data_IF_378385543054
#
_entry.id   IF_378385543054
#
_cell.length_a   1.000
_cell.length_b   1.000
_cell.length_c   1.000
_cell.angle_alpha   90.00
_cell.angle_beta   90.00
_cell.angle_gamma   90.00
#
_symmetry.space_group_name_H-M   'P 1'
#
loop_
_entity.id
_entity.type
_entity.pdbx_description
1 polymer ?
#
# COMPACT_ATOMS: atom_id res chain seq x y z
N UNK A 1 2.88 0.46 0.90
CA UNK A 1 1.85 2.06 1.14
C UNK A 1 2.61 2.93 0.56
N UNK A 2 1.78 4.13 0.59
CA UNK A 2 1.81 5.41 0.18
C UNK A 2 3.02 5.61 -1.12
N UNK A 3 3.91 5.80 -0.76
CA UNK A 3 5.22 6.73 -1.76
C UNK A 3 5.87 5.46 -2.58
N UNK A 4 5.73 4.56 -2.02
CA UNK A 4 6.47 3.16 -2.77
C UNK A 4 5.07 2.82 -4.09
N UNK A 5 4.06 2.50 -3.91
CA UNK A 5 2.84 2.59 -4.27
C UNK A 5 2.77 3.92 -5.96
N UNK A 6 2.82 4.97 -5.40
CA UNK A 6 2.84 5.98 -5.90
C UNK A 6 3.97 6.03 -7.29
N UNK A 7 5.29 5.31 -6.65
CA UNK A 7 6.71 4.81 -7.62
C UNK A 7 6.07 4.22 -8.52
N UNK A 8 5.56 2.84 -8.27
CA UNK A 8 4.80 1.92 -8.94
C UNK A 8 4.29 2.20 -9.95
N UNK A 9 3.64 3.43 -9.86
CA UNK A 9 2.45 3.84 -10.62
C UNK A 9 3.27 4.78 -11.65
N UNK A 10 3.97 5.65 -11.62
CA UNK A 10 5.15 6.43 -11.91
C UNK A 10 5.66 5.92 -13.00
N UNK A 11 6.52 4.63 -12.48
CA UNK A 11 7.37 3.83 -13.13
C UNK A 11 6.56 2.81 -14.68
N UNK A 12 5.39 2.64 -14.09
CA UNK A 12 4.64 1.62 -14.93
C UNK A 12 3.78 2.78 -16.26
N UNK A 13 4.02 4.17 -15.67
CA UNK A 13 2.81 5.02 -16.60
C UNK A 13 3.68 4.86 -17.97
N UNK A 14 5.66 4.94 -18.24
CA UNK A 14 5.87 5.07 -19.82
C UNK A 14 5.72 3.53 -20.30
N UNK A 15 4.79 2.60 -20.15
CA UNK A 15 5.09 1.41 -20.65
C UNK A 15 3.98 1.42 -21.34
N UNK A 16 3.98 0.84 -22.54
CA UNK A 16 3.32 0.88 -23.86
C UNK A 16 2.14 0.22 -23.26
N UNK A 17 0.74 1.24 -23.77
CA UNK A 17 -0.93 0.17 -23.57
C UNK A 17 -0.78 0.22 -22.11
N UNK A 18 0.07 1.17 -20.96
CA UNK A 18 -0.31 1.43 -19.10
C UNK A 18 -1.53 2.09 -19.54
N UNK A 19 -2.32 1.89 -18.37
CA UNK A 19 -3.79 2.97 -18.22
C UNK A 19 -3.08 3.92 -18.19
N UNK A 20 -4.83 4.97 -17.56
CA UNK A 20 -4.17 6.80 -17.41
C UNK A 20 -3.35 6.79 -16.09
N UNK A 21 -2.75 7.98 -15.79
CA UNK A 21 -2.00 8.04 -14.22
C UNK A 21 -3.21 7.88 -13.42
N UNK A 22 -4.25 8.46 -13.34
CA UNK A 22 -4.85 8.81 -12.70
C UNK A 22 -5.92 6.94 -12.25
N UNK A 23 -5.95 6.32 -13.11
CA UNK A 23 -6.33 5.05 -13.42
C UNK A 23 -5.08 4.22 -12.29
N UNK A 24 -3.82 4.42 -12.60
CA UNK A 24 -2.77 3.60 -11.71
C UNK A 24 -2.97 4.33 -10.67
N UNK A 25 -3.08 5.41 -10.42
CA UNK A 25 -2.89 6.00 -8.99
C UNK A 25 -3.98 5.06 -7.81
N UNK A 26 -5.57 5.36 -8.63
CA UNK A 26 -6.58 4.55 -8.60
C UNK A 26 -5.80 3.06 -7.66
N UNK A 27 -5.37 2.38 -8.77
CA UNK A 27 -4.88 0.77 -8.56
C UNK A 27 -4.86 0.62 -7.45
N UNK A 28 -3.45 1.71 -7.42
CA UNK A 28 -2.37 1.50 -6.34
C UNK A 28 -2.74 1.66 -4.94
N UNK A 29 -3.58 2.97 -4.71
CA UNK A 29 -4.53 3.11 -3.48
C UNK A 29 -5.85 2.00 -3.26
N UNK A 30 -6.11 1.73 -3.88
CA UNK A 30 -7.03 0.15 -3.83
C UNK A 30 -5.76 -0.84 -2.76
N UNK A 31 -5.05 -1.07 -3.13
CA UNK A 31 -3.84 -1.74 -2.42
C UNK A 31 -4.18 -1.50 -0.78
N UNK A 32 -3.85 -0.18 -0.54
CA UNK A 32 -4.09 0.86 0.39
C UNK A 32 -5.09 0.70 1.59
N UNK A 33 -6.43 0.71 0.59
CA UNK A 33 -8.04 0.24 1.55
C UNK A 33 -8.07 -0.61 1.79
N UNK A 34 -7.53 -2.31 0.79
CA UNK A 34 -7.68 -3.10 1.11
C UNK A 34 -7.08 -3.68 2.28
N UNK A 35 -5.62 -3.06 2.10
CA UNK A 35 -5.13 -3.28 3.65
C UNK A 35 -5.56 -3.05 4.71
N UNK A 36 -6.51 -1.71 4.98
CA UNK A 36 -7.20 -1.14 6.26
C UNK A 36 -8.37 -2.67 6.40
N UNK A 37 -9.04 -2.30 5.16
CA UNK A 37 -10.05 -3.44 5.18
C UNK A 37 -9.73 -4.65 5.90
N UNK A 38 -8.57 -5.38 5.75
CA UNK A 38 -8.05 -6.47 6.74
C UNK A 38 -7.58 -6.45 7.77
N UNK A 39 -7.40 -5.19 8.04
CA UNK A 39 -6.80 -4.80 9.62
C UNK A 39 -8.08 -4.72 10.38
N UNK A 40 -9.40 -4.33 9.84
CA UNK A 40 -10.87 -4.38 10.33
C UNK A 40 -11.39 -5.76 10.04
N UNK A 41 -10.90 -6.27 9.52
CA UNK A 41 -11.06 -7.81 9.64
C UNK A 41 -10.33 -8.81 10.40
N UNK A 42 -9.20 -8.19 11.14
CA UNK A 42 -8.51 -8.59 12.16
C UNK A 42 -6.90 -9.93 11.20
N UNK A 43 -7.62 -10.08 10.13
CA UNK A 43 -6.60 -10.92 9.03
C UNK A 43 -5.35 -10.45 9.11
N UNK A 44 -4.80 -8.89 9.05
CA UNK A 44 -3.76 -8.21 9.10
C UNK A 44 -3.72 -7.03 10.56
N UNK A 45 -2.52 -7.09 10.71
CA UNK A 45 -2.38 -5.78 12.07
C UNK A 45 -1.54 -4.81 12.09
N UNK A 46 -1.51 -3.90 12.46
CA UNK A 46 -0.88 -2.73 13.02
C UNK A 46 -1.12 -2.45 13.79
N UNK A 47 0.00 -1.85 14.62
CA UNK A 47 0.02 -0.93 15.75
C UNK A 47 0.56 0.36 15.84
N UNK A 48 0.08 1.64 16.61
CA UNK A 48 0.81 3.09 16.16
C UNK A 48 1.65 3.14 17.47
N UNK A 49 2.95 3.04 16.87
CA UNK A 49 4.20 3.34 17.76
C UNK A 49 5.04 4.70 17.27
N UNK A 50 4.94 5.57 18.19
CA UNK A 50 5.31 6.96 18.57
C UNK A 50 6.69 6.96 17.81
N UNK A 51 7.20 7.35 16.98
CA UNK A 51 8.57 7.59 16.22
C UNK A 51 9.73 6.56 15.68
N UNK A 52 8.19 5.86 15.37
CA UNK A 52 9.23 4.16 14.76
C UNK A 52 9.16 4.43 13.27
N UNK A 53 9.15 5.57 12.92
CA UNK A 53 9.68 6.08 11.37
C UNK A 53 9.37 7.58 11.62
N UNK A 54 10.03 8.14 10.81
CA UNK A 54 10.35 9.70 10.81
C UNK A 54 9.42 10.61 9.98
N UNK A 55 8.41 9.65 8.86
CA UNK A 55 6.88 9.99 8.36
C UNK A 55 5.43 9.38 9.06
N UNK A 56 5.50 8.34 9.40
CA UNK A 56 4.27 8.21 10.39
C UNK A 56 4.15 7.28 11.56
N UNK A 57 3.83 7.32 12.62
CA UNK A 57 4.01 6.53 13.82
C UNK A 57 3.28 4.63 13.09
N UNK A 58 2.91 4.70 12.11
CA UNK A 58 2.59 3.28 12.06
C UNK A 58 3.68 2.13 11.90
N UNK A 59 3.22 0.94 12.40
CA UNK A 59 3.80 -0.24 12.85
C UNK A 59 2.98 -1.33 12.14
N UNK A 60 3.88 -1.24 10.99
CA UNK A 60 3.13 -2.44 10.20
C UNK A 60 3.44 -3.76 10.33
N UNK A 61 3.35 -4.49 11.39
CA UNK A 61 4.14 -6.23 12.02
C UNK A 61 3.60 -7.05 11.14
N UNK A 62 2.48 -7.31 10.67
CA UNK A 62 1.65 -8.47 10.35
C UNK A 62 0.29 -8.00 9.13
N UNK A 63 0.93 -8.13 7.78
CA UNK A 63 0.24 -7.88 6.64
C UNK A 63 0.61 -9.09 5.54
N UNK A 64 0.41 -10.46 5.59
CA UNK A 64 1.08 -11.50 4.47
C UNK A 64 -0.12 -11.56 3.67
N UNK A 65 -1.61 -10.55 3.37
CA UNK A 65 -2.38 -11.04 2.42
C UNK A 65 -2.06 -9.58 1.29
N UNK A 66 -1.95 -8.51 2.01
CA UNK A 66 -1.91 -6.85 1.49
C UNK A 66 -0.66 -6.77 0.60
N UNK A 67 0.62 -6.78 1.56
CA UNK A 67 1.77 -6.80 1.47
C UNK A 67 2.81 -7.48 1.85
N UNK A 68 2.56 -8.58 2.04
CA UNK A 68 3.38 -9.96 2.07
C UNK A 68 4.51 -10.12 0.49
N UNK A 69 5.26 -11.12 0.53
CA UNK A 69 5.80 -11.30 -0.62
C UNK A 69 5.76 -12.47 -1.02
N UNK A 70 4.91 -13.04 -0.59
CA UNK A 70 4.06 -14.27 -1.41
C UNK A 70 2.53 -13.79 -2.25
N UNK A 71 1.95 -13.19 -1.36
CA UNK A 71 0.37 -12.98 -1.90
C UNK A 71 -0.54 -14.41 -1.74
#
# INVERSE_FOLDING_TARGET
MFIGHYAAALILRPVKKAPSLPVLFAAVQLMDIAFFAFVIAKTESLRITPGITAMNPLDLYFMPFSHGLAG
#
